data_IF_699314874757
#
_entry.id   IF_699314874757
#
_cell.length_a   1.000
_cell.length_b   1.000
_cell.length_c   1.000
_cell.angle_alpha   90.00
_cell.angle_beta   90.00
_cell.angle_gamma   90.00
#
_symmetry.space_group_name_H-M   'P 1'
#
loop_
_entity.id
_entity.type
_entity.pdbx_description
1 polymer ?
#
# COMPACT_ATOMS: atom_id res chain seq x y z
N UNK A 1 1.16 2.74 0.96
CA UNK A 1 1.67 1.13 0.39
C UNK A 1 0.29 1.12 -0.09
N UNK A 2 0.39 0.19 -1.19
CA UNK A 2 -0.78 -0.29 -2.15
C UNK A 2 -0.58 -1.44 -2.74
N UNK A 3 -1.37 -2.73 -1.69
CA UNK A 3 -0.97 -3.66 -2.09
C UNK A 3 -2.25 -4.51 -2.71
N UNK A 4 -1.54 -5.73 -3.61
CA UNK A 4 -2.56 -6.48 -3.73
C UNK A 4 -2.26 -8.08 -3.31
N UNK A 5 -3.41 -8.71 -3.36
CA UNK A 5 -3.15 -10.17 -2.50
C UNK A 5 -3.77 -11.49 -3.11
N UNK A 6 -3.27 -12.26 -3.44
CA UNK A 6 -4.17 -13.45 -4.33
C UNK A 6 -4.95 -13.99 -3.69
N UNK A 7 -6.07 -14.65 -3.82
CA UNK A 7 -6.64 -16.35 -3.33
C UNK A 7 -6.55 -17.26 -4.40
N UNK A 8 -5.85 -18.13 -4.48
CA UNK A 8 -5.87 -19.13 -5.19
C UNK A 8 -6.53 -20.41 -5.07
N UNK A 9 -7.34 -20.44 -3.77
CA UNK A 9 -8.07 -21.29 -2.97
C UNK A 9 -10.06 -21.01 -3.74
N UNK A 10 -10.27 -22.23 -3.77
CA UNK A 10 -11.57 -22.13 -3.96
C UNK A 10 -12.70 -21.60 -2.81
N UNK A 11 -12.21 -21.61 -1.69
CA UNK A 11 -12.80 -21.03 -0.34
C UNK A 11 -12.65 -19.96 0.28
N UNK A 12 -13.61 -19.26 0.77
CA UNK A 12 -13.35 -17.43 0.82
C UNK A 12 -12.65 -17.33 2.27
N UNK A 13 -11.36 -16.62 2.43
CA UNK A 13 -10.10 -16.53 3.44
C UNK A 13 -10.23 -15.07 4.16
N UNK A 14 -10.49 -15.16 5.12
CA UNK A 14 -9.73 -14.27 5.92
C UNK A 14 -7.90 -14.07 6.10
N UNK A 15 -7.01 -13.28 6.61
CA UNK A 15 -6.25 -13.13 6.65
C UNK A 15 -6.02 -11.52 7.51
N UNK A 16 -4.60 -11.46 8.40
CA UNK A 16 -4.40 -10.60 9.02
C UNK A 16 -3.15 -9.58 8.25
N UNK A 17 -2.99 -8.75 7.87
CA UNK A 17 -2.10 -7.56 7.74
C UNK A 17 -1.30 -7.34 8.79
N UNK A 18 0.13 -7.43 8.78
CA UNK A 18 0.99 -7.06 10.23
C UNK A 18 2.16 -5.96 9.31
N UNK A 19 2.20 -4.60 9.67
CA UNK A 19 3.07 -3.80 9.06
C UNK A 19 3.35 -2.87 10.69
N UNK A 20 5.30 -3.29 10.53
CA UNK A 20 6.32 -2.64 10.68
C UNK A 20 6.09 -1.42 10.62
N UNK A 21 5.93 -0.86 11.40
CA UNK A 21 5.81 1.09 11.47
C UNK A 21 7.26 1.02 12.07
N UNK A 22 8.14 1.78 11.21
CA UNK A 22 9.33 2.59 11.56
C UNK A 22 9.32 3.68 12.69
N UNK A 23 10.23 4.33 13.54
CA UNK A 23 10.07 4.96 14.85
C UNK A 23 9.33 6.58 14.47
N UNK A 24 8.47 6.80 15.13
CA UNK A 24 8.02 8.00 14.96
C UNK A 24 6.79 8.02 13.74
N UNK A 25 6.47 6.98 13.34
CA UNK A 25 5.28 6.65 12.43
C UNK A 25 4.04 6.65 12.82
N UNK A 26 2.92 6.92 12.54
CA UNK A 26 1.79 6.74 12.60
C UNK A 26 0.63 6.25 11.50
N UNK A 27 -0.29 5.02 11.98
CA UNK A 27 -0.96 5.18 10.46
C UNK A 27 -2.06 5.92 10.60
N UNK A 28 -2.21 6.77 8.93
CA UNK A 28 -3.08 7.58 9.31
C UNK A 28 -4.26 7.56 8.06
N UNK A 29 -3.91 5.93 7.27
CA UNK A 29 -5.05 5.63 6.33
C UNK A 29 -5.12 4.17 6.01
N UNK A 30 -6.15 3.54 6.12
CA UNK A 30 -6.61 2.25 5.54
C UNK A 30 -7.80 1.94 4.86
N UNK A 31 -7.69 1.45 3.27
CA UNK A 31 -9.03 1.04 2.71
C UNK A 31 -8.51 -0.11 2.23
N UNK A 32 -9.99 -0.50 1.34
CA UNK A 32 -10.13 -1.64 0.97
C UNK A 32 -10.86 -1.74 0.08
N UNK A 33 -10.61 -1.90 -1.65
CA UNK A 33 -11.16 -2.39 -2.85
C UNK A 33 -12.47 -3.50 -2.03
N UNK A 34 -13.48 -3.51 -2.45
CA UNK A 34 -14.61 -4.54 -2.80
C UNK A 34 -14.70 -5.44 -3.71
N UNK A 35 -14.20 -5.13 -4.92
CA UNK A 35 -14.55 -5.70 -5.95
C UNK A 35 -13.15 -7.05 -5.73
N UNK A 36 -13.53 -8.16 -7.29
CA UNK A 36 -12.51 -9.40 -7.61
C UNK A 36 -11.32 -9.08 -7.93
N UNK A 37 -11.26 -7.94 -8.67
CA UNK A 37 -9.91 -7.04 -9.35
C UNK A 37 -10.12 -7.14 -10.75
N UNK A 38 -10.51 -8.95 -10.98
CA UNK A 38 -10.94 -8.90 -12.97
C UNK A 38 -11.64 -9.77 -12.76
N UNK A 39 -12.46 -10.15 -14.32
CA UNK A 39 -13.34 -11.44 -14.31
C UNK A 39 -12.40 -12.02 -15.13
N UNK A 40 -10.96 -11.75 -15.64
CA UNK A 40 -9.68 -12.53 -16.50
C UNK A 40 -8.67 -13.24 -15.34
N UNK A 41 -9.59 -13.05 -13.73
CA UNK A 41 -8.18 -13.96 -12.81
C UNK A 41 -7.67 -14.59 -13.41
N UNK A 42 -7.96 -16.34 -13.55
CA UNK A 42 -7.28 -17.33 -14.36
C UNK A 42 -6.27 -17.04 -15.45
N UNK A 43 -6.53 -15.80 -16.19
CA UNK A 43 -5.46 -15.43 -17.43
C UNK A 43 -4.42 -14.65 -16.14
N UNK A 44 -5.02 -14.01 -15.56
CA UNK A 44 -3.41 -13.46 -14.71
C UNK A 44 -2.84 -14.27 -13.75
N UNK A 45 -3.26 -15.65 -13.26
CA UNK A 45 -2.73 -16.45 -12.58
C UNK A 45 -0.66 -16.78 -12.90
N UNK A 46 -0.76 -16.86 -13.88
CA UNK A 46 0.53 -17.36 -14.77
C UNK A 46 1.42 -16.41 -13.98
N UNK A 47 2.78 -16.81 -13.35
CA UNK A 47 3.47 -15.65 -12.96
C UNK A 47 4.53 -15.27 -13.66
N UNK A 48 4.20 -15.45 -14.71
CA UNK A 48 5.50 -15.52 -15.70
C UNK A 48 4.84 -14.03 -17.06
N UNK A 49 3.47 -13.92 -16.99
CA UNK A 49 2.94 -12.92 -17.86
C UNK A 49 2.48 -11.53 -17.39
N UNK A 50 2.39 -10.72 -15.92
CA UNK A 50 2.40 -9.53 -15.78
C UNK A 50 2.49 -8.66 -15.05
N UNK A 51 2.89 -7.79 -16.00
CA UNK A 51 3.95 -6.75 -15.49
C UNK A 51 2.85 -5.91 -15.29
N UNK A 52 1.50 -5.89 -14.87
CA UNK A 52 0.29 -5.52 -14.82
C UNK A 52 -0.74 -5.68 -13.45
N UNK A 53 0.00 -6.72 -13.03
CA UNK A 53 -0.51 -6.57 -11.43
C UNK A 53 -0.24 -4.93 -10.61
N UNK A 54 0.85 -4.33 -10.90
CA UNK A 54 1.04 -3.18 -10.14
C UNK A 54 -0.13 -2.07 -10.93
N UNK A 55 -0.74 -1.28 -9.74
CA UNK A 55 -1.19 -0.13 -9.47
C UNK A 55 -1.11 0.77 -10.57
N UNK A 56 -1.40 1.37 -11.05
CA UNK A 56 -1.07 2.69 -12.05
C UNK A 56 -0.91 3.66 -10.91
N UNK A 57 0.67 4.32 -10.83
CA UNK A 57 1.27 5.60 -9.91
C UNK A 57 -0.08 6.71 -10.06
N UNK A 58 -0.59 6.79 -8.95
CA UNK A 58 -0.78 8.33 -8.98
C UNK A 58 -0.07 9.52 -9.92
N UNK A 59 -0.69 10.35 -10.61
CA UNK A 59 -0.05 11.10 -11.61
C UNK A 59 0.30 12.31 -10.57
N UNK A 60 -0.12 12.57 -9.79
CA UNK A 60 0.40 13.61 -8.19
C UNK A 60 0.65 12.72 -7.25
N UNK A 61 1.18 13.36 -6.16
CA UNK A 61 1.61 12.79 -4.85
C UNK A 61 0.80 13.53 -4.27
N UNK A 62 -0.17 14.76 -4.39
CA UNK A 62 -1.00 15.17 -3.31
C UNK A 62 -2.18 14.15 -3.10
N UNK A 63 -2.65 13.37 -3.99
CA UNK A 63 -3.54 12.52 -4.08
C UNK A 63 -3.59 11.52 -2.66
N UNK A 64 -2.28 11.19 -2.04
CA UNK A 64 -1.78 10.57 -1.20
C UNK A 64 -1.85 11.53 0.39
N UNK A 65 -1.56 12.90 -0.05
CA UNK A 65 -1.49 13.35 1.29
C UNK A 65 -2.97 14.04 1.57
N UNK A 66 -4.26 13.99 0.28
CA UNK A 66 -5.11 14.42 0.86
C UNK A 66 -6.11 13.78 1.94
N UNK A 67 -7.30 14.27 2.50
CA UNK A 67 -7.45 13.54 3.73
C UNK A 67 -8.45 12.37 3.64
N UNK A 68 -9.15 12.19 2.40
CA UNK A 68 -9.91 10.96 1.67
C UNK A 68 -8.68 10.75 0.38
N UNK A 69 -8.11 10.13 0.49
CA UNK A 69 -7.30 9.17 -0.74
C UNK A 69 -8.48 8.93 -1.76
N UNK A 70 -8.02 9.23 -3.01
CA UNK A 70 -8.97 8.80 -4.56
C UNK A 70 -8.34 7.70 -5.16
N UNK A 71 -8.14 6.44 -5.10
CA UNK A 71 -7.67 5.78 -6.28
C UNK A 71 -8.36 5.42 -7.09
N UNK A 72 -7.64 5.37 -8.56
CA UNK A 72 -8.27 4.67 -9.67
C UNK A 72 -8.81 3.21 -9.14
N UNK A 73 -10.07 2.91 -9.59
CA UNK A 73 -10.80 1.59 -8.56
C UNK A 73 -10.86 0.49 -10.29
N UNK A 74 -10.71 1.36 -11.59
CA UNK A 74 -10.53 0.84 -12.89
C UNK A 74 -9.49 1.46 -13.76
N UNK A 75 -8.47 0.41 -14.31
CA UNK A 75 -7.72 0.51 -15.24
C UNK A 75 -7.56 -0.70 -16.50
N UNK A 76 -7.18 -0.77 -17.24
CA UNK A 76 -7.08 -1.75 -18.75
C UNK A 76 -5.48 -1.70 -19.13
N UNK A 77 -4.63 -2.84 -19.47
CA UNK A 77 -4.08 -3.48 -19.80
C UNK A 77 -4.14 -3.93 -21.47
N UNK A 78 -3.53 -4.36 -21.99
CA UNK A 78 -3.56 -4.87 -23.46
C UNK A 78 -4.15 -6.18 -23.77
N UNK A 79 -4.23 -6.76 -21.93
CA UNK A 79 -4.90 -7.97 -21.70
C UNK A 79 -5.64 -8.26 -21.08
N UNK A 80 -5.96 -7.63 -19.99
CA UNK A 80 -6.63 -7.10 -18.88
C UNK A 80 -7.55 -6.14 -18.48
N UNK A 81 -8.62 -5.85 -18.43
CA UNK A 81 -9.64 -4.65 -17.53
C UNK A 81 -9.21 -5.24 -16.20
N UNK A 82 -9.22 -4.56 -15.20
CA UNK A 82 -8.95 -4.17 -14.10
C UNK A 82 -10.25 -3.71 -13.14
N UNK A 83 -11.04 -3.85 -12.37
CA UNK A 83 -12.31 -3.52 -11.66
C UNK A 83 -12.17 -3.89 -9.86
N UNK A 84 -11.74 -2.76 -9.36
CA UNK A 84 -11.57 -3.11 -8.25
C UNK A 84 -12.66 -2.80 -6.97
N UNK A 85 -14.04 -2.19 -7.94
CA UNK A 85 -15.02 -1.58 -7.30
C UNK A 85 -14.96 -0.38 -6.29
N UNK A 86 -15.72 -0.33 -5.37
CA UNK A 86 -15.80 0.57 -4.36
C UNK A 86 -14.76 0.44 -3.31
N UNK A 87 -13.68 1.83 -3.43
CA UNK A 87 -12.91 1.69 -2.23
C UNK A 87 -13.37 2.31 -0.99
N UNK A 88 -13.36 1.43 -0.19
CA UNK A 88 -14.01 1.26 1.33
C UNK A 88 -12.80 1.49 2.39
N UNK A 89 -12.82 2.96 3.13
CA UNK A 89 -11.89 3.23 4.04
C UNK A 89 -12.09 3.24 5.60
N UNK A 90 -11.10 2.04 6.09
CA UNK A 90 -11.52 2.17 7.61
C UNK A 90 -11.94 3.25 8.21
N UNK A 91 -12.62 3.40 9.50
CA UNK A 91 -12.79 4.20 10.12
C UNK A 91 -12.46 4.05 11.50
N UNK A 92 -11.89 5.14 12.07
CA UNK A 92 -10.33 4.98 13.03
C UNK A 92 -11.93 5.40 14.06
N UNK A 93 -11.97 3.98 14.79
CA UNK A 93 -13.23 3.82 15.82
C UNK A 93 -12.29 3.64 17.48
N UNK A 94 -13.31 4.72 18.40
CA UNK A 94 -12.70 4.24 20.22
C UNK A 94 -12.63 2.53 20.52
N UNK A 95 -11.55 2.00 21.37
CA UNK A 95 -11.47 0.63 21.08
C UNK A 95 -12.44 0.10 21.91
N UNK A 96 -13.39 0.56 22.86
CA UNK A 96 -14.57 -0.43 23.25
C UNK A 96 -15.61 -0.03 22.62
N UNK A 97 -15.70 0.73 21.32
CA UNK A 97 -16.72 1.11 20.39
C UNK A 97 -16.64 0.22 19.16
N UNK A 98 -15.49 -0.10 18.99
CA UNK A 98 -14.61 -0.67 17.89
C UNK A 98 -15.49 -2.06 18.19
N UNK A 99 -14.91 -2.79 19.41
CA UNK A 99 -15.41 -4.23 19.60
C UNK A 99 -16.71 -4.67 19.50
N UNK A 100 -17.62 -3.74 20.48
CA UNK A 100 -19.24 -3.87 20.26
C UNK A 100 -19.66 -3.56 18.95
N UNK A 101 -19.14 -2.42 18.05
CA UNK A 101 -19.30 -2.94 16.38
C UNK A 101 -19.27 -3.82 15.74
N UNK A 102 -17.63 -4.23 15.84
CA UNK A 102 -17.32 -6.01 15.84
C UNK A 102 -18.57 -7.01 16.17
N UNK A 103 -18.64 -7.10 17.50
CA UNK A 103 -19.50 -8.12 17.29
C UNK A 103 -21.12 -7.92 16.98
N UNK A 104 -21.59 -7.00 16.96
CA UNK A 104 -22.61 -7.00 16.79
C UNK A 104 -23.45 -6.95 14.84
N UNK A 105 -21.90 -6.26 14.23
CA UNK A 105 -22.45 -6.32 12.59
C UNK A 105 -21.50 -7.72 12.20
N UNK A 106 -20.56 -8.42 12.70
CA UNK A 106 -20.41 -9.79 12.48
C UNK A 106 -21.59 -10.81 12.73
N UNK A 107 -22.57 -10.44 13.22
CA UNK A 107 -23.88 -11.50 13.12
C UNK A 107 -24.41 -11.20 12.32
N UNK A 108 -24.41 -10.36 11.07
CA UNK A 108 -24.84 -9.15 9.75
C UNK A 108 -23.87 -9.51 8.78
N UNK A 109 -22.68 -10.19 8.38
CA UNK A 109 -22.00 -10.51 7.90
C UNK A 109 -21.45 -9.21 7.32
N UNK A 110 -21.75 -8.18 7.78
CA UNK A 110 -21.09 -6.81 6.95
C UNK A 110 -19.66 -6.18 7.30
N UNK A 111 -18.52 -6.79 7.25
CA UNK A 111 -17.26 -6.02 7.88
C UNK A 111 -17.22 -4.76 8.15
N UNK A 112 -16.89 -4.09 9.23
CA UNK A 112 -15.74 -2.90 9.23
C UNK A 112 -14.36 -3.18 10.27
N UNK A 113 -13.59 -3.30 8.97
CA UNK A 113 -11.97 -3.02 9.32
C UNK A 113 -11.44 -2.90 10.95
N UNK A 114 -11.69 -3.68 11.61
CA UNK A 114 -11.48 -3.77 12.87
C UNK A 114 -9.78 -3.52 13.12
N UNK A 115 -8.67 -1.92 13.03
CA UNK A 115 -7.60 -1.92 13.43
C UNK A 115 -7.51 -2.43 15.22
N UNK A 116 -6.20 -3.43 15.40
CA UNK A 116 -5.88 -3.14 16.43
C UNK A 116 -4.31 -3.17 16.69
N UNK A 117 -4.46 -2.22 17.62
CA UNK A 117 -2.88 -1.75 18.23
C UNK A 117 -2.13 -2.94 19.01
N UNK A 118 -0.98 -3.23 18.53
CA UNK A 118 -0.62 -4.81 18.91
C UNK A 118 0.79 -4.33 19.31
N UNK A 119 0.82 -2.98 20.62
CA UNK A 119 1.89 -2.68 20.91
C UNK A 119 2.89 -1.69 20.48
N UNK A 120 4.11 -1.14 20.32
CA UNK A 120 4.58 0.01 20.31
C UNK A 120 5.47 0.61 18.66
N UNK A 121 5.13 -0.69 17.83
CA UNK A 121 5.68 -0.66 16.35
C UNK A 121 5.15 -1.42 15.21
N UNK A 122 3.62 -2.08 15.80
CA UNK A 122 2.84 -2.65 15.03
C UNK A 122 1.86 -2.76 14.51
N UNK A 123 1.22 -1.80 13.35
CA UNK A 123 -0.06 -2.01 12.86
C UNK A 123 -0.33 -3.66 12.41
N UNK A 124 -1.84 -3.95 12.91
CA UNK A 124 -2.46 -4.90 12.83
C UNK A 124 -3.94 -4.52 12.55
N UNK A 125 -4.28 -5.49 11.07
CA UNK A 125 -5.75 -5.41 10.56
C UNK A 125 -6.51 -6.45 10.52
N UNK A 126 -7.25 -7.35 10.82
CA UNK A 126 -8.04 -8.29 9.75
C UNK A 126 -8.28 -7.65 8.61
N UNK A 127 -8.68 -8.97 7.63
CA UNK A 127 -9.19 -9.04 6.35
C UNK A 127 -10.03 -9.85 5.80
N UNK A 128 -11.12 -9.42 5.91
CA UNK A 128 -12.32 -10.40 5.43
C UNK A 128 -13.58 -9.49 4.81
N UNK A 129 -14.14 -10.60 3.88
CA UNK A 129 -14.01 -11.34 2.72
C UNK A 129 -12.73 -11.17 1.44
N UNK A 130 -12.41 -12.19 1.34
CA UNK A 130 -11.23 -12.17 0.59
C UNK A 130 -12.17 -13.41 -0.40
N UNK A 131 -12.42 -12.92 -1.62
CA UNK A 131 -13.07 -14.18 -2.00
C UNK A 131 -12.67 -15.07 -2.85
N UNK A 132 -12.96 -16.42 -2.96
CA UNK A 132 -12.52 -17.33 -4.02
C UNK A 132 -11.88 -16.75 -5.42
N UNK A 133 -10.64 -17.25 -5.58
CA UNK A 133 -9.92 -16.96 -7.12
C UNK A 133 -10.02 -15.79 -7.21
N UNK A 134 -9.59 -14.74 -6.13
CA UNK A 134 -9.90 -13.31 -6.30
C UNK A 134 -8.55 -12.98 -6.11
N UNK A 135 -8.64 -11.57 -6.89
CA UNK A 135 -7.41 -10.50 -5.65
C UNK A 135 -8.16 -10.15 -5.29
N UNK A 136 -7.45 -9.31 -3.85
CA UNK A 136 -7.97 -8.46 -2.95
C UNK A 136 -6.92 -6.80 -3.38
N UNK A 137 -7.45 -5.96 -3.47
CA UNK A 137 -6.39 -4.71 -3.32
C UNK A 137 -6.51 -3.87 -1.96
N UNK A 138 -5.79 -3.56 -1.09
CA UNK A 138 -5.56 -2.67 -0.13
C UNK A 138 -4.54 -2.00 -0.13
N UNK A 139 -5.02 -0.76 0.18
CA UNK A 139 -4.16 0.79 0.79
C UNK A 139 -3.93 1.17 2.57
N UNK A 140 -2.90 0.83 2.60
CA UNK A 140 -2.06 0.97 3.98
C UNK A 140 -1.24 2.41 3.54
N UNK A 141 -1.70 3.71 4.57
CA UNK A 141 -0.57 4.93 4.59
C UNK A 141 -0.38 5.69 5.83
N UNK A 142 0.89 5.75 6.39
CA UNK A 142 1.62 6.01 7.77
C UNK A 142 1.75 7.58 7.51
N UNK A 143 2.14 8.07 8.29
CA UNK A 143 3.04 9.35 8.39
C UNK A 143 4.62 8.57 8.80
N UNK A 144 5.51 9.75 8.68
CA UNK A 144 6.35 9.73 9.49
C UNK A 144 7.30 10.64 9.77
N UNK A 145 8.07 11.05 11.00
CA UNK A 145 8.03 12.47 11.43
C UNK A 145 9.41 12.07 10.95
N UNK A 146 10.53 12.31 10.03
CA UNK A 146 12.17 12.07 9.92
C UNK A 146 12.96 13.84 10.72
N UNK A 147 14.20 13.12 11.53
CA UNK A 147 14.78 14.02 11.74
C UNK A 147 16.04 13.60 11.23
N UNK A 148 16.62 15.07 10.90
CA UNK A 148 17.64 15.08 10.73
C UNK A 148 18.89 14.48 11.35
N UNK A 149 19.82 14.01 11.09
CA UNK A 149 21.57 13.72 11.93
C UNK A 149 22.45 13.86 10.43
N UNK A 150 23.25 14.62 11.45
CA UNK A 150 24.43 15.08 10.41
C UNK A 150 24.29 15.99 9.06
N UNK A 151 23.43 17.00 9.21
CA UNK A 151 22.84 17.86 8.20
C UNK A 151 22.16 16.46 6.79
N UNK A 152 21.29 15.12 6.99
CA UNK A 152 20.87 14.23 6.29
C UNK A 152 19.87 14.04 7.14
N UNK A 153 18.65 13.64 6.21
CA UNK A 153 17.32 12.80 6.35
C UNK A 153 17.66 11.52 5.81
N UNK A 154 17.43 10.45 6.50
CA UNK A 154 17.59 9.08 5.98
C UNK A 154 15.96 8.33 6.34
N UNK A 155 15.34 7.70 5.55
CA UNK A 155 14.18 7.32 5.01
C UNK A 155 14.10 5.82 4.91
N UNK A 156 14.31 4.87 6.14
CA UNK A 156 14.13 3.58 5.63
C UNK A 156 12.83 2.90 4.77
N UNK A 157 12.83 2.19 4.11
CA UNK A 157 11.72 1.65 2.63
C UNK A 157 11.74 0.21 4.12
N UNK A 158 10.42 0.26 3.85
CA UNK A 158 9.55 -0.91 4.52
C UNK A 158 10.46 -2.18 4.16
N UNK A 159 10.76 -3.22 4.90
CA UNK A 159 11.29 -4.58 4.50
C UNK A 159 9.99 -5.08 3.42
N UNK A 160 10.18 -5.81 2.54
CA UNK A 160 8.84 -6.77 1.92
C UNK A 160 9.01 -8.51 2.42
N UNK A 161 7.95 -8.57 2.24
CA UNK A 161 7.62 -10.20 2.11
C UNK A 161 8.50 -10.82 1.21
N UNK A 162 8.86 -12.01 1.64
CA UNK A 162 9.57 -13.31 0.90
C UNK A 162 8.41 -13.57 -1.12
N UNK A 163 7.18 -13.58 -0.21
CA UNK A 163 6.80 -13.92 -1.30
C UNK A 163 5.90 -12.75 -2.52
N UNK A 164 6.42 -11.86 -2.29
CA UNK A 164 6.02 -10.54 -2.84
C UNK A 164 6.47 -10.94 -4.81
N UNK A 165 5.64 -11.16 -5.51
CA UNK A 165 5.85 -11.15 -6.75
C UNK A 165 6.62 -9.67 -8.12
N UNK A 166 5.78 -9.07 -7.98
CA UNK A 166 5.85 -7.75 -8.19
C UNK A 166 6.47 -6.09 -7.30
N UNK A 167 7.03 -5.44 -7.41
CA UNK A 167 7.13 -4.09 -6.50
C UNK A 167 7.48 -3.00 -7.46
N UNK A 168 6.42 -2.06 -6.90
CA UNK A 168 6.72 -0.72 -7.51
C UNK A 168 7.07 0.51 -6.42
N UNK A 169 8.33 1.34 -6.13
CA UNK A 169 8.83 1.95 -5.30
C UNK A 169 8.39 3.51 -6.22
N UNK A 170 7.72 4.53 -5.71
CA UNK A 170 7.58 5.85 -5.76
C UNK A 170 8.20 6.25 -5.40
N UNK A 171 9.26 7.51 -5.23
CA UNK A 171 9.22 8.47 -4.09
C UNK A 171 9.52 10.21 -4.98
N UNK A 172 8.57 10.96 -3.87
CA UNK A 172 8.52 11.92 -4.75
C UNK A 172 8.92 13.16 -3.34
N UNK A 173 10.07 13.80 -4.13
CA UNK A 173 10.35 15.00 -3.29
C UNK A 173 9.62 16.08 -3.92
N UNK A 174 8.81 16.38 -2.71
CA UNK A 174 7.33 17.54 -2.72
C UNK A 174 7.60 18.54 -2.26
N UNK A 175 8.73 19.07 -1.23
CA UNK A 175 9.02 20.11 -1.09
C UNK A 175 10.24 21.15 -1.62
N UNK A 176 10.67 22.48 -1.04
CA UNK A 176 11.18 23.32 -1.14
C UNK A 176 12.22 23.36 0.19
N UNK A 177 12.01 22.24 0.90
CA UNK A 177 12.80 22.70 2.20
C UNK A 177 14.34 21.65 2.05
N UNK A 178 14.75 20.85 1.08
CA UNK A 178 16.35 20.24 0.66
C UNK A 178 17.00 20.95 -0.40
N UNK A 179 18.19 21.06 0.17
CA UNK A 179 19.14 21.89 -0.80
C UNK A 179 19.28 20.41 -2.15
N UNK A 180 19.08 19.61 -1.85
CA UNK A 180 19.58 18.55 -2.65
C UNK A 180 18.71 17.17 -1.92
N UNK A 181 18.19 16.35 -3.17
CA UNK A 181 17.72 15.25 -2.92
C UNK A 181 18.37 14.09 -3.90
N UNK A 182 18.76 13.12 -3.32
CA UNK A 182 18.81 11.77 -3.92
C UNK A 182 18.22 10.73 -3.22
N UNK A 183 18.29 9.26 -4.56
CA UNK A 183 17.76 8.38 -3.82
C UNK A 183 18.51 7.20 -4.19
N UNK A 184 19.31 6.49 -3.55
CA UNK A 184 20.22 5.27 -3.36
C UNK A 184 19.31 4.06 -3.80
N UNK A 185 19.75 3.01 -4.73
CA UNK A 185 18.88 1.41 -4.00
C UNK A 185 20.42 0.56 -4.69
N UNK A 186 21.22 0.50 -3.40
CA UNK A 186 22.10 -0.26 -2.70
C UNK A 186 23.18 0.87 -3.04
N UNK A 187 24.43 0.66 -3.74
CA UNK A 187 25.19 1.86 -4.04
C UNK A 187 24.76 2.31 -4.99
N UNK A 188 23.91 2.36 -6.05
CA UNK A 188 23.20 3.15 -7.00
C UNK A 188 22.52 3.81 -6.81
N UNK A 189 22.87 5.24 -7.64
CA UNK A 189 21.92 6.55 -7.05
C UNK A 189 20.26 6.03 -8.92
N UNK A 190 19.51 6.06 -8.03
CA UNK A 190 18.36 6.15 -8.69
C UNK A 190 18.62 7.66 -9.78
N UNK A 191 18.19 8.22 -11.11
CA UNK A 191 18.19 9.19 -11.88
C UNK A 191 17.09 10.01 -11.47
N UNK A 192 16.46 11.15 -11.43
CA UNK A 192 15.59 11.87 -10.49
C UNK A 192 14.93 11.90 -12.67
N UNK A 193 13.30 12.01 -12.26
CA UNK A 193 12.46 12.82 -13.54
C UNK A 193 11.52 13.95 -12.63
N UNK A 194 11.88 15.25 -13.56
CA UNK A 194 11.53 16.37 -13.17
C UNK A 194 9.92 16.18 -13.12
N UNK A 195 8.52 16.47 -12.36
CA UNK A 195 7.18 16.52 -12.23
C UNK A 195 6.94 18.17 -11.77
N UNK A 196 5.96 18.26 -12.11
CA UNK A 196 4.85 19.27 -11.27
C UNK A 196 5.15 19.72 -10.06
N UNK A 197 5.04 18.67 -9.03
CA UNK A 197 5.28 18.69 -8.27
C UNK A 197 6.33 18.85 -7.35
N UNK A 198 7.54 18.40 -7.79
CA UNK A 198 9.06 18.40 -7.73
C UNK A 198 9.71 17.37 -8.35
N UNK A 199 10.79 16.72 -7.75
CA UNK A 199 11.26 15.63 -8.43
C UNK A 199 10.90 14.25 -8.20
N UNK A 200 10.62 13.29 -8.42
CA UNK A 200 10.26 12.20 -8.95
C UNK A 200 11.52 10.99 -8.84
N UNK A 201 11.65 10.27 -8.21
CA UNK A 201 12.04 8.76 -8.53
C UNK A 201 11.00 7.46 -9.09
N UNK A 202 11.44 6.95 -10.04
CA UNK A 202 10.68 5.59 -10.14
C UNK A 202 11.41 4.23 -9.87
N UNK A 203 11.19 3.32 -8.99
CA UNK A 203 12.14 2.41 -9.22
C UNK A 203 11.10 0.74 -9.14
N UNK A 204 11.22 0.33 -10.33
CA UNK A 204 10.52 -1.02 -10.77
C UNK A 204 11.39 -2.46 -9.81
N UNK A 205 11.28 -2.88 -8.96
CA UNK A 205 12.34 -4.09 -8.21
C UNK A 205 11.61 -5.28 -7.77
N UNK A 206 11.95 -6.68 -7.71
CA UNK A 206 12.06 -7.70 -7.46
C UNK A 206 12.33 -8.06 -6.07
N UNK A 207 13.76 -7.23 -5.38
CA UNK A 207 14.08 -7.45 -4.60
C UNK A 207 14.67 -5.57 -3.89
N UNK A 208 13.77 -5.18 -2.70
CA UNK A 208 13.93 -3.74 -2.60
C UNK A 208 15.08 -3.75 -0.77
N UNK A 209 15.52 -4.65 -0.51
CA UNK A 209 16.60 -4.95 0.59
C UNK A 209 17.59 -4.14 0.70
N UNK A 210 17.63 -2.91 -0.06
CA UNK A 210 18.58 -1.69 0.41
C UNK A 210 17.78 -0.40 0.49
N UNK A 211 17.79 -0.03 1.22
CA UNK A 211 17.28 0.94 1.90
C UNK A 211 17.41 2.23 1.06
N UNK A 212 16.86 3.28 1.32
CA UNK A 212 16.49 4.54 -0.04
C UNK A 212 17.28 5.63 0.73
N UNK A 213 18.43 5.98 1.16
CA UNK A 213 19.03 7.16 1.68
C UNK A 213 18.60 8.65 0.88
N UNK A 214 18.16 9.40 1.48
CA UNK A 214 18.18 10.64 0.91
C UNK A 214 19.22 11.74 1.81
N UNK A 215 19.63 12.23 1.00
CA UNK A 215 21.18 13.25 1.07
C UNK A 215 20.26 14.92 0.72
#
# INVERSE_FOLDING_TARGET
MDLVFQNPSSETLSGTIMVALPDRASPCYLGMFLGRGSEAIQKVIDPGMLPGLLNPAPSLPDILLAPEISLSAKWETEQVVFDWGELRSAQVVEPVKGRKTYESVTRLRIDPALAEWAGSSTFSTRIFPIQPQSLKRIVFAYDQSLIPSDGKIVFPLPTLPKDVRNTRLIVHDVSTSFRKSSVWVGQTEVKPVRTQAGLMWAIDSSSPDRGVAFF
#
